data_IF_972938305882
#
_entry.id   IF_972938305882
#
_cell.length_a   1.000
_cell.length_b   1.000
_cell.length_c   1.000
_cell.angle_alpha   90.00
_cell.angle_beta   90.00
_cell.angle_gamma   90.00
#
_symmetry.space_group_name_H-M   'P 1'
#
loop_
_entity.id
_entity.type
_entity.pdbx_description
1 polymer ?
#
# COMPACT_ATOMS: atom_id res chain seq x y z
N UNK A 1 34.27 3.46 -7.39
CA UNK A 1 34.70 4.53 -8.00
C UNK A 1 35.36 5.23 -6.42
N UNK A 2 34.99 6.22 -5.21
CA UNK A 2 35.67 7.38 -4.82
C UNK A 2 35.94 6.19 -3.23
N UNK A 3 35.38 5.16 -3.35
CA UNK A 3 35.44 4.40 -2.38
C UNK A 3 36.88 3.58 -2.37
N UNK A 4 37.63 3.71 -3.88
CA UNK A 4 38.45 2.51 -3.88
C UNK A 4 39.83 3.86 -4.14
N UNK A 5 39.40 5.03 -3.99
CA UNK A 5 40.35 6.11 -3.61
C UNK A 5 40.60 6.40 -2.41
N UNK A 6 40.39 5.60 -1.70
CA UNK A 6 40.15 6.28 0.29
C UNK A 6 38.90 7.36 0.50
N UNK A 7 38.40 7.91 -0.19
CA UNK A 7 36.93 8.54 0.03
C UNK A 7 36.29 7.95 1.61
N UNK A 8 36.41 8.79 2.71
CA UNK A 8 35.32 7.85 3.53
C UNK A 8 33.73 8.05 3.12
N UNK A 9 32.88 7.26 3.83
CA UNK A 9 31.37 7.48 3.28
C UNK A 9 30.87 7.58 4.46
N UNK A 10 29.67 8.57 4.02
CA UNK A 10 28.70 8.93 5.14
C UNK A 10 27.06 8.28 4.82
N UNK A 11 26.13 8.45 6.07
CA UNK A 11 24.96 8.20 5.59
C UNK A 11 24.55 6.58 4.60
N UNK A 12 25.79 5.65 4.62
CA UNK A 12 25.37 4.40 3.85
C UNK A 12 23.79 3.56 4.46
N UNK A 13 23.33 3.83 5.21
CA UNK A 13 22.15 3.00 5.92
C UNK A 13 20.99 4.00 5.66
N UNK A 14 20.71 4.81 5.09
CA UNK A 14 19.60 5.80 4.57
C UNK A 14 19.01 5.45 3.09
N UNK A 15 17.96 5.75 2.48
CA UNK A 15 17.84 5.79 1.44
C UNK A 15 16.20 7.05 1.24
N UNK A 16 16.10 7.78 0.35
CA UNK A 16 14.77 8.06 0.07
C UNK A 16 13.81 6.65 -0.08
N UNK A 17 12.90 6.65 0.59
CA UNK A 17 12.03 5.27 0.52
C UNK A 17 10.61 6.14 -0.33
N UNK A 18 10.10 5.01 -1.18
CA UNK A 18 8.49 5.21 -1.68
C UNK A 18 8.18 3.92 -1.72
N UNK A 19 6.71 3.68 -0.97
CA UNK A 19 5.92 2.69 -1.11
C UNK A 19 5.91 2.32 -2.75
N UNK A 20 6.08 0.92 -2.93
CA UNK A 20 5.30 0.75 -4.44
C UNK A 20 4.43 -0.39 -4.54
N UNK A 21 3.69 0.00 -5.84
CA UNK A 21 2.58 -1.56 -5.90
C UNK A 21 3.52 -1.96 -6.99
N UNK A 22 3.18 -3.33 -7.29
CA UNK A 22 3.91 -4.35 -7.88
C UNK A 22 2.75 -4.92 -8.80
N UNK A 23 3.58 -4.75 -10.23
CA UNK A 23 2.25 -4.39 -11.51
C UNK A 23 2.53 -5.55 -12.52
N UNK A 24 1.84 -7.03 -12.28
CA UNK A 24 2.11 -7.69 -13.19
C UNK A 24 2.40 -7.87 -14.77
N UNK A 25 2.95 -8.09 -15.31
CA UNK A 25 3.47 -8.19 -16.88
C UNK A 25 3.88 -6.99 -17.58
N UNK A 26 4.08 -6.55 -18.57
CA UNK A 26 4.60 -5.80 -19.50
C UNK A 26 3.76 -4.02 -19.01
N UNK A 27 2.63 -3.78 -18.24
CA UNK A 27 1.97 -3.19 -17.64
C UNK A 27 2.69 -1.85 -17.04
N UNK A 28 3.64 -2.71 -16.66
CA UNK A 28 4.70 -1.42 -16.36
C UNK A 28 6.00 -1.55 -16.54
N UNK A 29 6.87 -0.66 -17.30
CA UNK A 29 8.12 -0.74 -17.79
C UNK A 29 8.94 -1.34 -17.05
N UNK A 30 9.00 -1.09 -15.31
CA UNK A 30 9.63 -1.05 -14.57
C UNK A 30 9.43 -2.30 -13.66
N UNK A 31 7.54 -2.82 -14.15
CA UNK A 31 6.98 -4.13 -13.10
C UNK A 31 6.54 -3.24 -11.96
N UNK A 32 6.66 -2.24 -11.77
CA UNK A 32 6.38 -1.54 -9.92
C UNK A 32 6.02 0.33 -10.55
N UNK A 33 4.82 0.45 -9.57
CA UNK A 33 4.33 1.66 -9.63
C UNK A 33 4.44 1.95 -8.76
N UNK A 34 4.88 3.55 -8.36
CA UNK A 34 5.23 4.59 -7.57
C UNK A 34 3.68 4.58 -7.00
N UNK A 35 3.64 4.64 -5.15
CA UNK A 35 2.47 5.04 -4.87
C UNK A 35 2.42 5.97 -4.12
N UNK A 36 2.00 7.12 -4.38
CA UNK A 36 2.72 8.49 -3.85
C UNK A 36 1.32 9.36 -3.20
N UNK A 37 0.77 10.22 -3.78
CA UNK A 37 -0.35 11.22 -3.36
C UNK A 37 -1.74 9.76 -3.77
N UNK A 38 -1.45 8.69 -4.23
CA UNK A 38 -2.87 7.74 -4.42
C UNK A 38 -3.41 7.47 -3.00
N UNK A 39 -2.19 6.92 -2.00
CA UNK A 39 -2.52 6.47 -0.34
C UNK A 39 -2.91 7.43 0.06
N UNK A 40 -2.68 8.81 -0.06
CA UNK A 40 -3.02 9.74 0.35
C UNK A 40 -4.28 10.66 0.67
N UNK A 41 -5.07 10.04 -0.79
CA UNK A 41 -6.81 10.01 -0.82
C UNK A 41 -7.84 10.03 -0.22
N UNK A 42 -8.80 10.66 -0.11
CA UNK A 42 -10.09 10.11 0.74
C UNK A 42 -10.24 8.68 0.01
N UNK A 43 -10.90 7.29 0.53
CA UNK A 43 -11.70 6.38 0.26
C UNK A 43 -10.25 5.35 0.21
N UNK A 44 -9.50 5.78 1.24
CA UNK A 44 -8.17 4.58 0.95
C UNK A 44 -7.61 4.03 2.42
N UNK A 45 -6.85 3.09 2.39
CA UNK A 45 -6.44 3.04 3.64
C UNK A 45 -5.24 1.69 3.52
N UNK A 46 -4.06 1.34 4.45
CA UNK A 46 -3.15 0.80 4.09
C UNK A 46 -3.40 -0.16 5.13
N UNK A 47 -3.54 -1.69 4.42
CA UNK A 47 -3.17 -2.72 5.70
C UNK A 47 -1.93 -3.82 5.41
N UNK A 48 -1.42 -4.63 6.81
CA UNK A 48 -0.25 -5.41 6.20
C UNK A 48 -1.35 -6.55 6.17
N UNK A 49 -0.56 -7.83 6.32
CA UNK A 49 -0.55 -9.52 6.18
C UNK A 49 -1.92 -9.86 7.23
N UNK A 50 -1.58 -9.15 8.27
CA UNK A 50 -3.07 -8.93 9.11
C UNK A 50 -3.90 -8.61 9.21
N UNK A 51 -4.37 -7.56 8.31
CA UNK A 51 -5.34 -7.05 7.93
C UNK A 51 -5.75 -6.01 9.23
N UNK A 52 -4.31 -5.59 9.26
CA UNK A 52 -4.56 -4.14 10.35
C UNK A 52 -4.05 -3.07 9.82
N UNK A 53 -4.32 -2.01 9.79
CA UNK A 53 -3.83 -0.26 10.01
C UNK A 53 -2.23 -0.48 10.44
N UNK A 54 -0.88 0.16 9.96
CA UNK A 54 -0.11 0.28 10.61
C UNK A 54 0.06 1.59 10.56
N UNK A 55 -0.26 2.65 9.61
CA UNK A 55 0.31 4.06 9.36
C UNK A 55 -0.89 5.04 9.58
N UNK A 56 -0.49 6.60 9.12
CA UNK A 56 -1.40 7.26 8.74
C UNK A 56 -0.69 7.45 7.18
N UNK A 57 -2.05 7.23 6.06
CA UNK A 57 -1.39 6.84 5.10
C UNK A 57 -1.42 8.24 3.82
N UNK A 58 -1.74 9.43 4.88
CA UNK A 58 -1.22 10.82 4.25
C UNK A 58 -0.03 11.49 4.50
N UNK A 59 1.21 10.43 5.50
CA UNK A 59 2.03 10.91 6.38
C UNK A 59 2.92 11.26 5.38
N UNK A 60 4.44 12.04 5.25
CA UNK A 60 5.16 12.42 4.65
C UNK A 60 6.16 11.05 3.99
N UNK A 61 6.37 10.64 2.76
CA UNK A 61 6.98 10.14 2.12
C UNK A 61 8.26 9.21 2.41
N UNK A 62 9.36 9.99 3.63
CA UNK A 62 10.43 9.35 3.70
C UNK A 62 10.14 8.65 5.41
N UNK A 63 9.24 9.29 6.50
CA UNK A 63 8.90 8.66 7.35
C UNK A 63 7.95 7.62 6.76
N UNK A 64 7.54 7.05 5.69
CA UNK A 64 6.99 5.87 5.16
C UNK A 64 7.52 4.97 5.14
N UNK A 65 8.63 4.89 4.10
CA UNK A 65 9.68 4.07 4.35
C UNK A 65 10.34 3.14 5.69
N UNK A 66 10.23 3.70 6.77
CA UNK A 66 10.66 2.91 8.08
C UNK A 66 9.29 2.52 8.46
N UNK A 67 8.55 2.20 8.39
CA UNK A 67 7.68 1.28 8.51
C UNK A 67 7.43 0.71 7.93
N UNK A 68 8.32 0.00 7.03
CA UNK A 68 7.94 -1.45 6.19
C UNK A 68 9.32 -1.93 6.59
N UNK A 69 10.33 -1.13 7.20
CA UNK A 69 11.59 -2.39 8.13
C UNK A 69 11.03 -2.60 9.28
N UNK A 70 9.72 -2.22 10.14
CA UNK A 70 8.98 -2.91 11.13
C UNK A 70 9.19 -4.67 10.85
N UNK A 71 9.93 -4.93 11.96
CA UNK A 71 10.25 -6.58 11.93
C UNK A 71 9.49 -7.17 13.27
N UNK A 72 8.49 -8.58 12.75
CA UNK A 72 7.91 -9.39 13.85
C UNK A 72 9.02 -10.07 13.89
N UNK A 73 9.81 -10.07 15.34
CA UNK A 73 10.90 -10.32 16.15
C UNK A 73 10.01 -12.14 16.01
N UNK A 74 8.73 -12.53 16.38
CA UNK A 74 8.28 -13.57 16.49
C UNK A 74 8.56 -14.41 15.22
N UNK A 75 8.21 -14.23 13.93
CA UNK A 75 7.92 -14.32 12.76
C UNK A 75 9.51 -14.54 11.65
N UNK A 76 10.22 -13.64 12.53
CA UNK A 76 11.48 -13.46 11.73
C UNK A 76 11.31 -12.82 10.55
N UNK A 77 9.97 -11.89 10.16
CA UNK A 77 9.72 -11.18 8.86
C UNK A 77 9.36 -9.87 9.68
N UNK A 78 9.53 -9.09 8.06
CA UNK A 78 8.74 -7.81 8.01
C UNK A 78 7.21 -7.88 8.18
N UNK A 79 6.91 -7.04 9.31
CA UNK A 79 5.60 -6.51 9.44
C UNK A 79 4.66 -6.21 8.52
N UNK A 80 4.75 -5.59 7.88
CA UNK A 80 4.14 -4.82 7.00
C UNK A 80 4.60 -4.79 5.29
N UNK A 81 5.20 -6.21 5.23
CA UNK A 81 5.66 -6.47 4.26
C UNK A 81 5.43 -7.85 3.76
N UNK A 82 4.38 -8.43 2.82
CA UNK A 82 3.61 -7.54 2.18
C UNK A 82 2.24 -6.54 2.71
N UNK A 83 1.90 -5.26 2.04
CA UNK A 83 0.95 -4.80 2.49
C UNK A 83 0.36 -4.72 1.35
N UNK A 84 -0.99 -3.83 1.20
CA UNK A 84 -2.21 -3.73 0.51
C UNK A 84 -2.42 -1.93 0.34
N UNK A 85 -2.83 -1.67 -0.51
CA UNK A 85 -3.65 -0.16 -0.71
C UNK A 85 -5.08 -0.79 -0.84
N UNK A 86 -6.33 -0.84 0.22
CA UNK A 86 -7.41 -0.78 -0.08
C UNK A 86 -8.22 0.72 -0.48
N UNK A 87 -9.13 0.28 -1.37
CA UNK A 87 -9.60 1.30 -1.77
C UNK A 87 -11.28 0.85 -2.25
N UNK A 88 -11.92 1.84 -2.72
CA UNK A 88 -13.61 1.49 -2.45
C UNK A 88 -13.85 1.95 -3.96
N UNK A 89 -14.85 1.32 -4.95
CA UNK A 89 -15.03 2.29 -5.84
C UNK A 89 -15.63 3.91 -6.16
N UNK A 90 -15.79 4.05 -4.89
CA UNK A 90 -15.47 5.85 -4.95
C UNK A 90 -14.47 6.13 -5.00
N UNK A 91 -13.35 5.35 -4.44
CA UNK A 91 -12.16 6.03 -5.05
C UNK A 91 -11.98 6.22 -6.67
N UNK A 92 -12.02 5.12 -7.00
CA UNK A 92 -12.08 4.93 -8.94
C UNK A 92 -12.67 5.89 -9.02
N UNK A 93 -14.02 6.21 -8.82
CA UNK A 93 -14.76 7.36 -9.59
C UNK A 93 -14.05 8.44 -9.51
N UNK A 94 -13.49 9.09 -8.34
CA UNK A 94 -13.44 10.76 -7.97
C UNK A 94 -11.94 10.55 -8.76
N UNK A 95 -11.07 9.69 -8.42
CA UNK A 95 -9.46 9.81 -8.49
C UNK A 95 -9.01 9.14 -9.64
N UNK A 96 -9.28 8.15 -9.83
CA UNK A 96 -8.97 7.06 -11.08
C UNK A 96 -7.92 6.35 -10.15
N UNK A 97 -7.02 5.33 -10.87
CA UNK A 97 -6.22 4.66 -10.42
C UNK A 97 -5.15 4.06 -12.01
N UNK A 98 -3.84 4.08 -11.19
CA UNK A 98 -2.81 3.22 -12.27
C UNK A 98 -2.39 4.89 -13.55
N UNK A 99 -2.71 5.78 -12.72
CA UNK A 99 -2.97 6.97 -13.63
C UNK A 99 -4.08 6.99 -14.93
N UNK A 100 -4.66 6.05 -14.73
CA UNK A 100 -5.76 5.86 -16.14
C UNK A 100 -7.49 6.44 -15.37
N UNK A 101 -8.34 7.14 -15.43
CA UNK A 101 -9.63 7.26 -15.16
C UNK A 101 -10.51 6.30 -15.99
N UNK A 102 -11.44 6.30 -15.15
CA UNK A 102 -12.29 4.82 -15.40
C UNK A 102 -13.96 5.65 -15.40
N UNK A 103 -14.21 5.67 -16.86
CA UNK A 103 -15.56 5.66 -17.72
C UNK A 103 -16.43 5.15 -16.54
N UNK A 104 -16.42 3.82 -16.28
CA UNK A 104 -17.68 3.17 -15.54
C UNK A 104 -17.33 2.76 -13.86
N UNK A 105 -17.69 2.69 -13.26
CA UNK A 105 -17.69 2.62 -11.60
C UNK A 105 -17.21 1.68 -11.27
N UNK A 106 -16.38 1.38 -10.44
CA UNK A 106 -15.72 -0.26 -10.48
C UNK A 106 -14.68 -0.80 -11.92
N UNK A 107 -14.61 -0.15 -12.76
CA UNK A 107 -13.67 -0.62 -13.64
C UNK A 107 -12.38 -0.21 -13.36
N UNK A 108 -11.58 -1.08 -12.94
CA UNK A 108 -9.69 -0.84 -12.77
C UNK A 108 -9.27 -1.91 -13.69
N UNK A 109 -7.36 -1.72 -13.61
CA UNK A 109 -7.13 -2.62 -14.39
C UNK A 109 -7.13 -4.06 -13.82
N UNK A 110 -7.04 -5.16 -14.61
CA UNK A 110 -7.09 -6.42 -14.35
C UNK A 110 -6.26 -6.77 -13.40
N UNK A 111 -4.86 -6.64 -13.34
CA UNK A 111 -4.23 -6.83 -11.97
C UNK A 111 -4.69 -6.49 -10.68
N UNK A 112 -5.54 -5.63 -10.41
CA UNK A 112 -6.06 -4.93 -9.19
C UNK A 112 -6.97 -5.91 -8.64
N UNK A 113 -6.57 -6.86 -7.71
CA UNK A 113 -7.72 -7.80 -6.96
C UNK A 113 -8.77 -6.89 -6.76
N UNK A 114 -10.04 -7.65 -6.77
CA UNK A 114 -11.16 -7.04 -6.32
C UNK A 114 -12.55 -8.43 -5.96
N UNK A 115 -13.37 -7.90 -4.91
CA UNK A 115 -14.37 -8.38 -4.26
C UNK A 115 -15.24 -7.92 -4.52
N UNK A 116 -16.85 -8.41 -4.25
CA UNK A 116 -17.97 -7.77 -4.06
C UNK A 116 -18.18 -7.02 -2.27
N UNK A 117 -17.14 -8.01 -1.43
CA UNK A 117 -17.37 -7.89 -0.18
C UNK A 117 -15.85 -7.79 0.51
N UNK A 118 -15.97 -7.59 1.95
CA UNK A 118 -14.78 -7.64 2.47
C UNK A 118 -13.80 -8.71 2.29
N UNK A 119 -15.07 -9.89 3.14
CA UNK A 119 -14.62 -11.47 2.98
C UNK A 119 -14.05 -11.76 1.84
N UNK A 120 -14.66 -11.96 0.45
CA UNK A 120 -14.19 -11.72 -0.49
C UNK A 120 -12.77 -11.49 -0.61
N UNK A 121 -12.69 -10.11 -0.64
CA UNK A 121 -11.39 -9.34 -0.71
C UNK A 121 -10.47 -10.23 0.35
N UNK A 122 -10.57 -10.41 1.72
CA UNK A 122 -9.60 -10.96 2.51
C UNK A 122 -9.24 -12.17 2.46
N UNK A 123 -10.25 -12.95 1.42
CA UNK A 123 -9.49 -14.22 0.96
C UNK A 123 -9.00 -13.82 -0.09
N UNK A 124 -9.11 -13.28 -1.14
CA UNK A 124 -8.56 -13.28 -2.46
C UNK A 124 -6.75 -12.58 -1.86
N UNK A 125 -6.39 -11.75 -0.87
CA UNK A 125 -5.42 -11.38 -0.34
C UNK A 125 -4.73 -12.33 0.75
N UNK A 126 -5.42 -13.24 1.02
CA UNK A 126 -4.95 -13.75 2.05
C UNK A 126 -5.05 -13.63 3.61
N UNK A 127 -5.66 -12.36 3.57
CA UNK A 127 -5.96 -11.35 4.99
C UNK A 127 -6.51 -12.46 6.08
N UNK A 128 -6.44 -12.16 7.04
CA UNK A 128 -7.51 -12.70 8.05
C UNK A 128 -9.53 -12.14 7.84
N UNK A 129 -10.26 -12.53 7.84
CA UNK A 129 -11.45 -11.50 7.29
C UNK A 129 -11.99 -11.00 8.17
N UNK A 130 -12.07 -10.96 9.71
CA UNK A 130 -12.26 -10.43 10.82
C UNK A 130 -11.75 -9.54 10.81
N UNK A 131 -10.42 -9.84 10.91
CA UNK A 131 -9.14 -8.65 11.00
C UNK A 131 -9.70 -7.16 10.18
N UNK A 132 -9.60 -7.62 8.47
CA UNK A 132 -10.40 -6.57 7.86
C UNK A 132 -11.30 -5.89 7.81
N UNK A 133 -12.24 -6.52 8.40
CA UNK A 133 -13.63 -6.26 8.46
C UNK A 133 -13.43 -5.26 9.89
N UNK A 134 -12.88 -5.38 10.86
CA UNK A 134 -12.79 -4.50 12.05
C UNK A 134 -12.21 -3.38 11.83
N UNK A 135 -10.82 -4.05 11.21
CA UNK A 135 -10.31 -2.22 10.39
C UNK A 135 -11.22 -1.55 9.68
N UNK A 136 -12.02 -2.09 8.62
CA UNK A 136 -12.87 -1.40 8.27
C UNK A 136 -14.21 -0.05 8.44
N UNK A 137 -14.34 -1.18 9.47
CA UNK A 137 -16.00 -0.61 10.10
C UNK A 137 -15.44 0.58 11.07
N UNK A 138 -13.55 0.20 11.92
CA UNK A 138 -13.55 1.06 12.69
C UNK A 138 -12.99 2.72 11.84
N UNK A 139 -12.58 2.11 10.98
CA UNK A 139 -11.89 3.46 9.70
C UNK A 139 -13.80 4.39 9.44
N UNK A 140 -14.41 3.10 8.59
CA UNK A 140 -15.63 4.23 8.63
C UNK A 140 -15.82 4.57 9.73
N UNK A 141 -16.38 4.68 10.75
CA UNK A 141 -16.76 5.55 12.09
C UNK A 141 -15.54 6.77 12.28
N UNK A 142 -14.55 6.71 12.53
CA UNK A 142 -13.75 7.40 12.83
C UNK A 142 -14.26 8.55 11.17
N UNK A 143 -14.27 8.58 10.00
CA UNK A 143 -14.69 9.44 8.92
C UNK A 143 -16.39 9.89 8.55
N UNK A 144 -17.17 9.25 9.73
CA UNK A 144 -18.36 9.25 9.95
C UNK A 144 -18.71 10.95 10.59
N UNK A 145 -17.86 11.28 11.68
CA UNK A 145 -18.17 12.31 12.07
C UNK A 145 -17.18 13.28 11.52
#
# INVERSE_FOLDING_TARGET
>A
MAMKAGAMLGNMREAWWMPVAEIPGDEASTGRQLVSTQRGLPHTIMVNSKGRRFTNEAANYNAFGGLFHEIDVANFRYANLPCWMIFDSTYVRKYGFGGRRYSTPGDVADWVQRAPDLPGLAKLLGIPTRSLANTVTRWNANVAA
#
